data_IF_499145924019
#
_entry.id   IF_499145924019
#
_cell.length_a   1.000
_cell.length_b   1.000
_cell.length_c   1.000
_cell.angle_alpha   90.00
_cell.angle_beta   90.00
_cell.angle_gamma   90.00
#
_symmetry.space_group_name_H-M   'P 1'
#
loop_
_entity.id
_entity.type
_entity.pdbx_description
1 polymer ?
#
# COMPACT_ATOMS: atom_id res chain seq x y z
N UNK A 1 25.88 38.67 34.37
CA UNK A 1 25.45 37.74 34.72
C UNK A 1 24.03 37.21 34.55
N UNK A 2 22.97 37.88 34.52
CA UNK A 2 21.38 37.56 34.85
C UNK A 2 21.37 36.73 33.72
N UNK A 3 21.56 37.17 32.34
CA UNK A 3 20.71 36.19 31.18
C UNK A 3 21.51 34.60 31.18
N UNK A 4 22.32 34.67 31.51
CA UNK A 4 22.96 33.17 31.41
C UNK A 4 22.26 32.11 32.45
N UNK A 5 21.81 32.93 33.41
CA UNK A 5 21.10 31.90 34.48
C UNK A 5 19.08 31.86 34.13
N UNK A 6 18.85 32.54 33.34
CA UNK A 6 17.61 32.08 32.42
C UNK A 6 17.91 31.59 31.31
N UNK A 7 18.74 31.22 30.53
CA UNK A 7 18.70 30.14 29.84
C UNK A 7 18.59 28.52 30.44
N UNK A 8 19.48 28.61 31.22
CA UNK A 8 19.38 27.04 32.07
C UNK A 8 18.57 26.60 32.88
N UNK A 9 17.46 27.96 33.53
CA UNK A 9 16.04 27.55 33.42
C UNK A 9 15.29 26.80 32.55
N UNK A 10 15.29 27.47 31.45
CA UNK A 10 14.44 27.47 30.56
C UNK A 10 14.93 25.67 29.46
N UNK A 11 15.88 25.34 29.51
CA UNK A 11 16.28 24.12 29.30
C UNK A 11 16.46 22.99 30.45
N UNK A 12 15.95 23.35 31.55
CA UNK A 12 15.81 22.23 32.61
C UNK A 12 14.03 21.46 32.66
N UNK A 13 13.53 22.41 31.89
CA UNK A 13 11.66 22.30 32.02
C UNK A 13 11.38 21.19 30.81
N UNK A 14 12.42 20.68 30.17
CA UNK A 14 12.32 19.17 29.38
C UNK A 14 12.83 18.36 30.58
N UNK A 15 11.56 17.89 31.44
CA UNK A 15 11.73 16.76 31.64
C UNK A 15 12.33 15.74 31.17
N UNK A 16 13.25 14.48 31.81
CA UNK A 16 13.83 13.16 31.31
C UNK A 16 12.65 12.89 30.72
N UNK A 17 11.49 12.81 30.96
CA UNK A 17 10.38 12.09 30.58
C UNK A 17 10.21 13.00 28.85
N UNK A 18 10.08 14.44 29.00
CA UNK A 18 9.47 14.44 27.15
C UNK A 18 11.10 14.15 26.23
N UNK A 19 11.89 13.69 26.83
CA UNK A 19 12.92 13.53 26.17
C UNK A 19 12.71 12.30 25.85
N UNK A 20 12.74 11.13 26.61
CA UNK A 20 11.64 9.68 26.30
C UNK A 20 10.73 9.53 25.85
N UNK A 21 9.74 10.53 25.77
CA UNK A 21 8.78 10.57 25.08
C UNK A 21 8.47 10.63 23.29
N UNK A 22 9.86 11.65 22.89
CA UNK A 22 10.27 11.75 21.60
C UNK A 22 10.83 11.04 21.21
N UNK A 23 11.75 10.08 22.26
CA UNK A 23 12.68 8.96 21.57
C UNK A 23 11.55 7.97 20.81
N UNK A 24 10.40 7.35 22.17
CA UNK A 24 9.45 6.60 21.72
C UNK A 24 8.67 7.13 20.76
N UNK A 25 8.47 8.06 20.38
CA UNK A 25 7.11 8.63 19.40
C UNK A 25 8.01 8.81 18.11
N UNK A 26 9.49 8.62 17.85
CA UNK A 26 10.56 8.67 16.86
C UNK A 26 10.94 7.19 16.64
N UNK A 27 10.61 6.51 17.54
CA UNK A 27 11.15 4.80 18.19
C UNK A 27 9.64 4.25 17.04
N UNK A 28 8.71 4.38 17.66
CA UNK A 28 7.24 4.43 16.78
C UNK A 28 7.21 4.53 15.62
N UNK A 29 7.51 6.22 15.17
CA UNK A 29 8.08 6.30 14.07
C UNK A 29 8.92 5.36 12.77
N UNK A 30 9.99 4.87 13.30
CA UNK A 30 10.37 3.89 13.20
C UNK A 30 10.25 2.55 13.04
N UNK A 31 9.40 2.40 14.04
CA UNK A 31 9.17 0.59 14.19
C UNK A 31 7.75 0.76 13.59
N UNK A 32 6.44 1.61 13.22
CA UNK A 32 5.82 1.80 12.00
C UNK A 32 6.35 1.77 10.88
N UNK A 33 5.89 0.37 10.22
CA UNK A 33 6.30 0.32 8.68
C UNK A 33 5.28 1.43 8.22
N UNK A 34 5.37 2.80 8.36
CA UNK A 34 4.63 3.45 7.64
C UNK A 34 3.90 2.85 6.30
N UNK A 35 2.56 2.28 6.15
CA UNK A 35 2.28 1.83 4.90
C UNK A 35 2.03 3.18 3.93
N UNK A 36 2.40 3.39 2.79
CA UNK A 36 2.51 4.33 2.09
C UNK A 36 1.11 4.11 1.23
N UNK A 37 0.81 4.76 0.93
CA UNK A 37 -0.46 4.50 -0.17
C UNK A 37 0.32 4.96 -1.50
N UNK A 38 0.22 4.25 -3.09
CA UNK A 38 0.94 4.31 -4.06
C UNK A 38 -0.90 4.60 -4.68
N UNK A 39 -0.86 5.82 -5.88
CA UNK A 39 -1.94 5.77 -6.41
C UNK A 39 -1.46 4.74 -7.77
N UNK A 40 -2.09 3.68 -7.82
CA UNK A 40 -2.04 2.72 -9.27
C UNK A 40 -3.13 2.83 -10.23
N UNK A 41 -2.15 2.94 -11.11
CA UNK A 41 -3.50 2.31 -12.68
C UNK A 41 -3.84 0.51 -12.69
N UNK A 42 -5.24 0.60 -12.17
CA UNK A 42 -5.28 -0.58 -12.70
C UNK A 42 -5.85 -1.59 -14.08
N UNK A 43 -5.60 -1.84 -14.69
CA UNK A 43 -6.10 -2.75 -16.05
C UNK A 43 -6.88 -4.16 -15.71
N UNK A 44 -7.96 -4.28 -16.59
CA UNK A 44 -8.64 -5.12 -16.75
C UNK A 44 -9.14 -5.46 -18.27
N UNK A 45 -9.14 -6.65 -18.36
CA UNK A 45 -8.37 -8.06 -19.83
C UNK A 45 -9.75 -8.73 -19.87
N UNK A 46 -10.31 -8.95 -21.29
CA UNK A 46 -11.14 -10.16 -21.32
C UNK A 46 -11.99 -10.39 -20.76
N UNK A 47 -12.20 -11.00 -19.65
CA UNK A 47 -13.77 -11.61 -18.85
C UNK A 47 -13.47 -10.63 -17.44
N UNK A 48 -12.46 -10.28 -17.05
CA UNK A 48 -12.61 -9.38 -15.92
C UNK A 48 -12.92 -8.02 -16.30
N UNK A 49 -13.08 -7.53 -17.47
CA UNK A 49 -13.62 -5.99 -17.99
C UNK A 49 -15.10 -6.93 -17.91
N UNK A 50 -15.35 -7.76 -18.14
CA UNK A 50 -17.19 -8.09 -18.30
C UNK A 50 -17.56 -7.82 -17.02
N UNK A 51 -16.78 -8.62 -15.52
CA UNK A 51 -17.18 -8.31 -14.26
C UNK A 51 -16.56 -7.00 -13.46
N UNK A 52 -15.49 -6.49 -14.18
CA UNK A 52 -15.62 -5.13 -13.23
C UNK A 52 -16.56 -3.63 -14.35
N UNK A 53 -17.10 -4.10 -15.00
CA UNK A 53 -17.16 -3.29 -15.53
C UNK A 53 -16.88 -2.10 -16.73
N UNK A 54 -15.48 -1.77 -16.74
CA UNK A 54 -14.16 -1.12 -16.82
C UNK A 54 -13.30 -1.85 -17.19
N UNK A 55 -12.44 -0.43 -18.23
CA UNK A 55 -11.43 -1.43 -18.53
C UNK A 55 -10.20 -1.35 -17.53
N UNK A 56 -10.19 0.18 -17.17
CA UNK A 56 -9.13 0.69 -16.54
C UNK A 56 -9.97 1.41 -15.27
N UNK A 57 -8.98 1.74 -13.69
CA UNK A 57 -9.42 2.23 -13.48
C UNK A 57 -7.78 3.50 -12.88
N UNK A 58 -8.15 4.74 -13.17
CA UNK A 58 -6.85 5.52 -13.14
C UNK A 58 -7.24 6.30 -11.44
N UNK A 59 -6.18 6.16 -10.74
CA UNK A 59 -5.46 6.84 -9.33
C UNK A 59 -6.51 5.60 -8.33
N UNK A 60 -6.02 4.46 -8.28
CA UNK A 60 -6.52 3.72 -7.20
C UNK A 60 -5.46 3.46 -5.86
N UNK A 61 -5.91 3.96 -4.82
CA UNK A 61 -5.06 4.34 -3.55
C UNK A 61 -4.89 2.90 -3.30
N UNK A 62 -3.53 2.35 -3.00
CA UNK A 62 -3.32 0.59 -2.42
C UNK A 62 -1.86 0.84 -1.44
N UNK A 63 -2.25 0.07 -0.34
CA UNK A 63 -1.05 0.35 0.67
C UNK A 63 0.54 -0.31 0.04
N UNK A 64 0.94 0.49 0.22
CA UNK A 64 2.38 -0.21 0.17
C UNK A 64 3.76 -0.18 1.45
N UNK A 65 4.05 -1.08 1.50
CA UNK A 65 4.15 -2.41 0.54
C UNK A 65 2.65 -3.51 0.95
N UNK A 66 2.63 -4.18 0.08
CA UNK A 66 0.81 -5.09 0.13
C UNK A 66 1.50 -6.70 -0.04
N UNK A 67 1.08 -7.56 0.12
CA UNK A 67 1.09 -8.86 -0.35
C UNK A 67 -0.01 -9.02 -1.79
N UNK A 68 0.62 -9.75 -3.24
CA UNK A 68 -0.19 -9.65 -3.73
C UNK A 68 -1.98 -9.98 -3.78
N UNK A 69 -2.13 -11.47 -2.62
CA UNK A 69 -3.57 -11.85 -2.26
C UNK A 69 -3.89 -10.64 -1.47
N UNK A 70 -3.46 -9.70 -0.44
CA UNK A 70 -4.35 -8.21 0.03
C UNK A 70 -4.48 -7.29 -0.93
N UNK A 71 -3.75 -7.67 -2.07
CA UNK A 71 -3.98 -6.31 -3.13
C UNK A 71 -4.98 -6.86 -4.10
N UNK A 72 -5.32 -8.35 -4.29
CA UNK A 72 -6.37 -8.58 -4.76
C UNK A 72 -7.76 -8.78 -4.06
N UNK A 73 -7.75 -9.24 -2.52
CA UNK A 73 -8.81 -8.79 -2.09
C UNK A 73 -9.27 -7.67 -2.03
N UNK A 74 -8.60 -6.52 -2.25
CA UNK A 74 -8.95 -4.87 -2.11
C UNK A 74 -9.66 -4.63 -3.53
N UNK A 75 -9.18 -5.38 -4.50
CA UNK A 75 -9.88 -5.15 -6.02
C UNK A 75 -11.53 -5.94 -6.11
N UNK A 76 -11.06 -7.28 -5.28
CA UNK A 76 -12.63 -8.14 -4.98
C UNK A 76 -13.34 -7.01 -4.02
N UNK A 77 -13.24 -6.04 -2.85
CA UNK A 77 -14.23 -5.09 -2.50
C UNK A 77 -14.50 -3.96 -3.63
N UNK A 78 -13.51 -3.54 -4.80
CA UNK A 78 -14.03 -2.64 -5.49
C UNK A 78 -15.49 -3.15 -6.51
N UNK A 79 -15.03 -4.53 -7.29
CA UNK A 79 -15.55 -5.21 -8.12
C UNK A 79 -15.99 -6.43 -7.30
N UNK A 80 -16.77 -6.72 -6.66
CA UNK A 80 -17.07 -8.29 -6.03
C UNK A 80 -17.06 -9.20 -6.88
N UNK A 81 -17.41 -8.94 -8.38
CA UNK A 81 -18.13 -10.18 -9.43
C UNK A 81 -16.75 -10.76 -9.90
N UNK A 82 -15.55 -10.02 -9.71
CA UNK A 82 -14.17 -10.08 -9.41
C UNK A 82 -14.13 -11.88 -9.10
N UNK A 83 -14.68 -12.47 -8.12
CA UNK A 83 -14.44 -13.78 -7.17
C UNK A 83 -14.56 -14.68 -8.26
N UNK A 84 -15.68 -14.37 -9.78
CA UNK A 84 -15.77 -15.64 -10.62
C UNK A 84 -14.15 -15.74 -10.82
N UNK A 85 -13.16 -15.13 -11.38
CA UNK A 85 -11.58 -15.28 -11.23
C UNK A 85 -11.08 -15.97 -10.37
N UNK A 86 -11.10 -15.90 -9.09
CA UNK A 86 -10.46 -16.65 -7.85
C UNK A 86 -9.60 -17.97 -7.80
N UNK A 87 -9.67 -18.98 -8.84
CA UNK A 87 -9.13 -20.11 -9.06
C UNK A 87 -8.07 -20.30 -10.01
N UNK A 88 -8.08 -19.16 -10.77
CA UNK A 88 -7.11 -18.73 -11.48
C UNK A 88 -6.80 -17.41 -12.42
N UNK A 89 -6.86 -16.48 -11.36
CA UNK A 89 -6.44 -15.07 -11.89
C UNK A 89 -4.73 -15.16 -11.55
N UNK A 90 -4.18 -14.23 -12.74
CA UNK A 90 -2.70 -14.12 -11.94
C UNK A 90 -3.16 -12.19 -11.68
N UNK A 91 -1.99 -11.59 -11.28
CA UNK A 91 -1.70 -10.11 -11.18
C UNK A 91 -0.99 -9.89 -12.07
N UNK A 92 -0.53 -8.55 -13.20
CA UNK A 92 0.47 -8.42 -13.76
C UNK A 92 0.75 -6.84 -12.97
N UNK A 93 2.03 -7.06 -12.73
CA UNK A 93 2.22 -5.67 -11.17
C UNK A 93 3.76 -5.36 -12.41
N UNK A 94 3.80 -3.99 -13.10
CA UNK A 94 4.58 -3.48 -14.32
C UNK A 94 4.74 -4.71 -14.96
N UNK A 95 4.01 -4.99 -15.93
CA UNK A 95 3.99 -6.46 -16.90
C UNK A 95 4.83 -7.88 -16.18
N UNK A 96 5.29 -7.65 -15.14
CA UNK A 96 5.63 -8.44 -13.99
C UNK A 96 4.38 -9.88 -13.78
N UNK A 97 4.64 -10.98 -13.82
CA UNK A 97 3.32 -12.14 -13.57
C UNK A 97 3.78 -12.27 -12.27
N UNK A 98 2.84 -11.95 -11.14
CA UNK A 98 2.91 -12.27 -10.02
C UNK A 98 1.50 -13.44 -9.67
N UNK A 99 1.84 -13.87 -9.15
CA UNK A 99 0.62 -15.00 -8.70
C UNK A 99 -0.48 -14.64 -7.26
N UNK A 100 -1.29 -14.98 -7.33
CA UNK A 100 -1.88 -14.67 -6.08
C UNK A 100 -1.35 -15.53 -4.68
N UNK A 101 -0.72 -14.77 -3.97
CA UNK A 101 -0.19 -15.38 -2.44
C UNK A 101 0.18 -14.59 -1.78
N UNK A 102 1.29 -14.72 -1.15
CA UNK A 102 2.07 -13.74 0.23
C UNK A 102 3.31 -12.92 -0.14
N UNK A 103 3.63 -13.31 -1.60
CA UNK A 103 4.47 -12.11 -2.46
C UNK A 103 4.13 -10.54 -1.91
N UNK A 104 5.53 -10.57 -1.48
CA UNK A 104 5.28 -8.57 -0.84
C UNK A 104 5.19 -7.70 -2.10
N UNK A 105 5.02 -7.09 -2.58
CA UNK A 105 4.52 -6.06 -3.45
C UNK A 105 5.17 -4.70 -3.12
N UNK A 106 6.42 -3.85 -3.61
CA UNK A 106 6.18 -2.40 -3.39
C UNK A 106 5.66 -1.66 -4.67
N UNK A 107 4.81 -0.55 -4.50
CA UNK A 107 4.21 -0.21 -5.68
C UNK A 107 4.42 1.56 -5.65
N UNK A 108 4.62 2.12 -6.64
CA UNK A 108 5.19 3.52 -6.69
C UNK A 108 3.29 4.42 -7.31
N UNK A 109 3.48 5.20 -7.39
CA UNK A 109 2.83 6.07 -8.02
C UNK A 109 2.71 5.65 -9.29
N UNK A 110 1.78 5.69 -9.95
CA UNK A 110 1.53 5.59 -11.69
C UNK A 110 1.96 4.05 -12.07
N UNK A 111 2.09 2.70 -11.05
CA UNK A 111 2.55 1.80 -11.42
C UNK A 111 0.81 1.16 -11.92
N UNK A 112 1.43 0.15 -13.15
CA UNK A 112 0.45 -0.75 -13.58
C UNK A 112 -0.05 -1.80 -12.47
N UNK A 113 -1.12 -2.44 -12.61
CA UNK A 113 -1.42 -3.30 -11.95
C UNK A 113 -2.73 -3.96 -13.20
N UNK A 114 -2.17 -5.32 -13.67
CA UNK A 114 -3.45 -5.93 -15.10
C UNK A 114 -3.59 -6.67 -13.62
N UNK A 115 -5.09 -7.06 -14.03
CA UNK A 115 -6.18 -8.86 -13.54
C UNK A 115 -6.07 -9.19 -15.01
N UNK A 116 -5.45 -10.60 -14.62
CA UNK A 116 -5.26 -11.39 -16.08
C UNK A 116 -6.14 -12.10 -15.35
N UNK A 117 -7.47 -12.91 -16.37
CA UNK A 117 -7.72 -14.03 -15.83
C UNK A 117 -7.35 -15.08 -16.45
N UNK A 118 -7.87 -16.54 -16.06
CA UNK A 118 -7.05 -17.55 -16.95
C UNK A 118 -7.34 -17.00 -18.47
N UNK A 119 -6.23 -17.68 -19.36
CA UNK A 119 -6.37 -17.90 -20.93
C UNK A 119 -7.13 -18.75 -21.01
N UNK A 120 -8.35 -18.70 -21.39
CA UNK A 120 -9.03 -19.71 -22.08
C UNK A 120 -8.05 -20.23 -23.67
N UNK A 121 -7.30 -20.97 -23.62
CA UNK A 121 -6.84 -21.22 -24.58
C UNK A 121 -7.92 -21.43 -25.92
N UNK A 122 -7.63 -20.80 -26.79
CA UNK A 122 -8.34 -20.99 -28.26
C UNK A 122 -7.20 -22.55 -29.06
#
# INVERSE_FOLDING_TARGET
MKLKRKLRKANAFLSPAAHRQLETFLTCLTSARFFMTAQVCVLYFAKSVELAGVKEEKTVAVPTPISSHDLWKLLLQRHPRLCELQDGVVLAVRQEYVPIGDQVLTLGDGDEVAVVPPLSGG
#
